data_IF_973864974489
#
_entry.id   IF_973864974489
#
_cell.length_a   1.000
_cell.length_b   1.000
_cell.length_c   1.000
_cell.angle_alpha   90.00
_cell.angle_beta   90.00
_cell.angle_gamma   90.00
#
_symmetry.space_group_name_H-M   'P 1'
#
loop_
_entity.id
_entity.type
_entity.pdbx_description
1 polymer ?
#
# COMPACT_ATOMS: atom_id res chain seq x y z
N UNK A 1 25.09 21.92 -20.79
CA UNK A 1 23.54 21.68 -20.84
C UNK A 1 22.83 22.59 -20.84
N UNK A 2 21.67 21.98 -21.39
CA UNK A 2 20.30 22.31 -22.46
C UNK A 2 19.35 23.07 -21.48
N UNK A 3 19.11 24.43 -21.61
CA UNK A 3 17.73 24.92 -20.76
C UNK A 3 16.21 24.10 -20.58
N UNK A 4 16.23 23.21 -21.39
CA UNK A 4 14.97 22.63 -21.05
C UNK A 4 15.30 21.17 -20.08
N UNK A 5 16.54 20.69 -20.35
CA UNK A 5 16.76 19.72 -19.48
C UNK A 5 17.08 20.60 -17.69
N UNK A 6 17.28 21.64 -17.48
CA UNK A 6 17.51 22.26 -16.19
C UNK A 6 16.39 22.88 -15.70
N UNK A 7 15.08 22.75 -16.96
CA UNK A 7 13.79 23.09 -16.00
C UNK A 7 13.20 22.01 -15.99
N UNK A 8 13.55 20.58 -16.76
CA UNK A 8 12.87 19.45 -15.97
C UNK A 8 13.61 18.98 -14.46
N UNK A 9 14.77 19.46 -14.44
CA UNK A 9 15.39 18.95 -12.96
C UNK A 9 15.14 19.91 -12.29
N UNK A 10 14.25 21.32 -12.55
CA UNK A 10 13.74 22.33 -11.71
C UNK A 10 12.90 21.50 -11.22
N UNK A 11 11.67 21.26 -12.01
CA UNK A 11 10.41 20.57 -11.79
C UNK A 11 10.13 19.37 -10.97
N UNK A 12 11.28 18.72 -11.08
CA UNK A 12 11.69 17.42 -10.01
C UNK A 12 11.41 17.72 -8.68
N UNK A 13 12.36 18.89 -8.49
CA UNK A 13 13.06 19.13 -7.28
C UNK A 13 11.42 20.22 -7.02
N UNK A 14 10.68 20.90 -7.15
CA UNK A 14 9.68 21.51 -7.09
C UNK A 14 8.30 21.31 -6.32
N UNK A 15 8.33 19.05 -6.67
CA UNK A 15 7.28 18.28 -5.97
C UNK A 15 7.77 18.27 -4.47
N UNK A 16 6.45 19.08 -3.69
CA UNK A 16 6.40 19.01 -2.51
C UNK A 16 6.46 17.71 -1.75
N UNK A 17 6.84 17.37 -0.74
CA UNK A 17 6.80 16.21 0.10
C UNK A 17 5.45 15.47 -0.42
N UNK A 18 5.56 13.79 -0.99
CA UNK A 18 4.59 12.95 -1.29
C UNK A 18 4.63 12.07 0.22
N UNK A 19 3.26 11.90 0.25
CA UNK A 19 2.91 11.08 1.45
C UNK A 19 1.61 9.92 0.71
N UNK A 20 1.62 8.55 1.71
CA UNK A 20 0.59 7.48 0.93
C UNK A 20 0.74 6.34 2.25
N UNK A 21 -0.58 5.32 1.87
CA UNK A 21 -0.33 4.97 2.72
C UNK A 21 -0.21 3.27 1.77
N UNK A 22 -0.06 1.89 2.93
CA UNK A 22 0.14 0.40 2.36
C UNK A 22 -0.43 0.12 3.16
N UNK A 23 -1.87 -0.93 2.21
CA UNK A 23 -2.74 -1.67 3.49
C UNK A 23 -1.87 -3.36 3.34
N UNK A 24 -1.11 -4.03 4.04
CA UNK A 24 -0.89 -5.20 4.33
C UNK A 24 -2.23 -6.31 4.16
N UNK A 25 -1.68 -7.46 3.64
CA UNK A 25 -2.94 -8.51 3.65
C UNK A 25 -3.04 -9.24 4.95
N UNK A 26 -4.05 -9.13 5.81
CA UNK A 26 -4.09 -10.01 6.94
C UNK A 26 -3.94 -11.51 7.11
N UNK A 27 -3.56 -11.46 8.08
CA UNK A 27 -2.80 -12.86 8.91
C UNK A 27 -1.55 -13.26 8.46
N UNK A 28 -0.15 -12.11 8.00
CA UNK A 28 1.09 -12.61 7.87
C UNK A 28 1.46 -12.05 8.94
N UNK A 29 2.57 -13.14 9.27
CA UNK A 29 3.56 -12.19 10.78
C UNK A 29 4.50 -10.84 10.42
N UNK A 30 5.08 -10.39 10.75
CA UNK A 30 5.46 -8.88 10.54
C UNK A 30 7.26 -9.14 10.71
N UNK A 31 7.83 -9.12 9.29
CA UNK A 31 8.89 -8.26 9.21
C UNK A 31 8.57 -8.27 7.92
N UNK A 32 9.03 -6.69 8.04
CA UNK A 32 8.63 -5.49 6.62
C UNK A 32 10.15 -4.54 6.68
N UNK A 33 11.58 -5.19 6.39
CA UNK A 33 12.35 -4.36 6.56
C UNK A 33 12.33 -3.41 4.57
N UNK A 34 11.92 -2.40 4.42
CA UNK A 34 11.48 -1.61 3.37
C UNK A 34 12.87 -1.17 2.81
N UNK A 35 14.08 -1.50 2.23
CA UNK A 35 15.08 -0.62 1.81
C UNK A 35 15.04 -0.66 0.60
N UNK A 36 14.46 0.21 0.02
CA UNK A 36 14.23 1.02 -1.28
C UNK A 36 16.15 1.66 -1.45
N UNK A 37 16.70 0.78 -1.91
CA UNK A 37 18.44 1.53 -2.45
C UNK A 37 18.46 2.81 -3.13
N UNK A 38 17.22 3.57 -4.15
CA UNK A 38 17.97 4.45 -4.66
C UNK A 38 17.00 6.30 -4.04
N UNK A 39 15.84 5.64 -3.44
CA UNK A 39 14.90 6.53 -2.82
C UNK A 39 14.73 6.52 -1.22
N UNK A 40 14.82 7.97 -0.87
CA UNK A 40 14.32 8.36 0.71
C UNK A 40 13.28 8.32 1.45
N UNK A 41 12.80 6.87 1.16
CA UNK A 41 10.87 6.64 2.29
C UNK A 41 11.39 6.38 3.56
N UNK A 42 10.39 7.32 4.34
CA UNK A 42 10.59 6.92 5.52
C UNK A 42 9.04 6.28 5.68
N UNK A 43 9.02 5.31 6.38
CA UNK A 43 7.96 4.44 6.83
C UNK A 43 7.96 4.30 8.24
N UNK A 44 6.35 4.49 7.95
CA UNK A 44 5.49 4.72 9.65
C UNK A 44 4.37 3.62 10.14
N UNK A 45 4.31 2.76 10.82
CA UNK A 45 3.62 1.36 11.25
C UNK A 45 2.50 2.68 11.55
N UNK A 46 1.74 3.03 11.06
CA UNK A 46 -0.48 3.52 12.05
C UNK A 46 -1.02 2.93 12.19
N UNK A 47 -1.25 1.19 11.88
CA UNK A 47 -1.85 0.23 12.54
C UNK A 47 -1.11 -1.62 11.93
N UNK A 48 -2.04 -2.34 12.84
CA UNK A 48 -1.47 -3.75 12.44
C UNK A 48 -1.40 -4.25 11.12
N UNK A 49 -2.27 -3.29 9.73
CA UNK A 49 -2.46 -3.45 8.70
C UNK A 49 -2.16 -2.13 7.72
N UNK A 50 -1.25 -1.10 8.32
CA UNK A 50 -1.98 0.22 7.62
C UNK A 50 0.00 0.08 7.92
N UNK A 51 0.90 0.78 7.02
CA UNK A 51 1.91 1.61 6.89
C UNK A 51 1.67 2.97 6.52
N UNK A 52 2.39 4.03 7.20
CA UNK A 52 2.09 5.34 6.20
C UNK A 52 3.66 5.60 5.86
N UNK A 53 3.79 6.05 4.28
CA UNK A 53 5.34 6.67 4.34
C UNK A 53 5.09 8.08 3.62
N UNK A 54 6.35 8.65 4.08
CA UNK A 54 6.50 9.69 3.36
C UNK A 54 7.86 9.57 2.64
N UNK A 55 7.66 10.37 1.62
CA UNK A 55 8.89 10.71 1.08
C UNK A 55 9.07 11.91 -0.18
N UNK A 56 10.73 12.49 0.08
CA UNK A 56 11.08 13.91 -0.02
C UNK A 56 11.15 13.60 -1.19
N UNK A 57 10.77 14.83 -2.25
CA UNK A 57 10.95 15.10 -3.56
C UNK A 57 11.28 13.92 -4.48
N UNK A 58 9.74 14.05 -5.54
CA UNK A 58 10.29 13.56 -7.01
C UNK A 58 11.02 13.02 -7.72
N UNK A 59 11.57 11.37 -6.63
CA UNK A 59 12.23 10.74 -6.99
C UNK A 59 10.90 9.32 -7.45
N UNK A 60 10.20 9.06 -8.67
CA UNK A 60 9.93 7.80 -9.06
C UNK A 60 8.88 7.38 -8.43
N UNK A 61 7.71 7.75 -7.87
CA UNK A 61 6.83 6.92 -7.29
C UNK A 61 6.11 5.84 -8.08
N UNK A 62 6.57 5.15 -9.25
CA UNK A 62 6.63 4.14 -9.98
C UNK A 62 7.44 3.42 -9.39
N UNK A 63 8.90 3.27 -8.90
CA UNK A 63 9.74 2.11 -8.49
C UNK A 63 9.15 1.98 -6.92
N UNK A 64 8.72 2.82 -6.15
CA UNK A 64 8.13 2.76 -5.00
C UNK A 64 6.66 1.47 -4.97
N UNK A 65 6.16 2.06 -6.46
CA UNK A 65 4.64 1.23 -6.98
C UNK A 65 4.88 -0.30 -6.72
N UNK A 66 5.72 -0.32 -7.59
CA UNK A 66 6.41 -1.77 -8.55
C UNK A 66 7.26 -2.83 -7.28
N UNK A 67 7.68 -1.78 -6.06
CA UNK A 67 8.63 -2.58 -5.26
C UNK A 67 7.39 -2.97 -4.11
N UNK A 68 6.44 -2.44 -3.92
CA UNK A 68 5.33 -2.44 -2.60
C UNK A 68 5.00 -3.80 -3.33
N UNK A 69 4.01 -3.51 -4.66
CA UNK A 69 3.11 -4.54 -5.36
C UNK A 69 3.96 -5.74 -5.36
N UNK A 70 5.09 -6.24 -5.67
CA UNK A 70 5.91 -7.35 -5.33
C UNK A 70 6.20 -7.82 -4.55
N UNK A 71 5.70 -6.56 -3.53
CA UNK A 71 6.11 -7.77 -1.71
C UNK A 71 4.86 -8.92 -1.90
N UNK A 72 4.81 -10.26 -1.62
CA UNK A 72 3.64 -10.71 -1.50
C UNK A 72 2.52 -10.38 -0.22
N UNK A 73 3.01 -9.58 0.84
CA UNK A 73 2.53 -8.96 2.05
C UNK A 73 1.28 -7.58 1.82
N UNK A 74 1.90 -7.07 0.64
CA UNK A 74 1.54 -5.71 0.65
C UNK A 74 0.22 -6.05 -0.51
N UNK A 75 -1.02 -5.11 -0.69
CA UNK A 75 -2.20 -5.59 -0.79
C UNK A 75 -2.15 -3.98 -1.75
N UNK A 76 -2.58 -3.02 -1.37
CA UNK A 76 -2.86 -1.57 -1.18
C UNK A 76 -1.45 -0.79 -1.55
N UNK A 77 -1.07 0.34 -2.30
CA UNK A 77 -0.99 1.37 -2.11
C UNK A 77 -1.34 2.32 -2.66
N UNK A 78 -1.53 3.34 -1.73
CA UNK A 78 -2.05 4.92 -2.01
C UNK A 78 -1.25 5.63 -1.92
N UNK A 79 -1.00 6.31 -2.79
CA UNK A 79 0.05 7.81 -2.79
C UNK A 79 -1.25 8.64 -3.76
N UNK A 80 -1.17 9.94 -2.63
CA UNK A 80 -1.94 11.11 -2.76
C UNK A 80 -3.33 10.59 -2.97
N UNK A 81 -4.44 10.54 -4.27
CA UNK A 81 -5.19 10.45 -4.46
C UNK A 81 -5.62 9.38 -5.38
N UNK A 82 -4.60 8.53 -5.77
CA UNK A 82 -4.32 7.28 -6.45
C UNK A 82 -4.17 6.35 -5.72
N UNK A 83 -5.05 4.94 -5.88
CA UNK A 83 -4.85 3.54 -5.38
C UNK A 83 -4.30 2.82 -6.63
N UNK A 84 -3.15 1.83 -6.19
CA UNK A 84 -3.00 0.75 -6.62
C UNK A 84 -2.86 -0.11 -6.24
N UNK A 85 -3.15 -1.50 -6.90
CA UNK A 85 -3.85 -2.76 -6.45
C UNK A 85 -2.71 -3.41 -7.29
N UNK A 86 -2.66 -5.03 -7.10
CA UNK A 86 -2.11 -6.17 -8.53
C UNK A 86 -3.55 -6.15 -9.06
N UNK A 87 -3.95 -6.43 -10.14
CA UNK A 87 -4.37 -7.44 -11.47
C UNK A 87 -5.60 -8.31 -10.66
N UNK A 88 -6.58 -7.83 -10.80
CA UNK A 88 -7.22 -8.62 -10.11
C UNK A 88 -7.75 -9.01 -8.61
N UNK A 89 -6.73 -8.32 -7.91
CA UNK A 89 -7.17 -8.05 -6.33
C UNK A 89 -8.72 -6.78 -6.32
N UNK A 90 -9.95 -7.41 -5.65
CA UNK A 90 -10.91 -6.78 -5.21
C UNK A 90 -10.17 -5.77 -3.84
N UNK A 91 -10.90 -4.34 -3.67
CA UNK A 91 -11.07 -3.80 -2.56
C UNK A 91 -10.38 -4.55 -1.59
N UNK A 92 -9.53 -4.35 -0.41
CA UNK A 92 -9.35 -5.02 0.49
C UNK A 92 -10.48 -4.84 1.73
N UNK A 93 -11.47 -3.74 1.37
CA UNK A 93 -12.75 -3.87 2.53
C UNK A 93 -13.55 -4.60 2.01
N UNK A 94 -13.93 -5.04 0.79
CA UNK A 94 -14.83 -6.14 0.25
C UNK A 94 -14.44 -7.26 0.80
N UNK A 95 -12.99 -7.84 0.77
CA UNK A 95 -12.21 -9.01 1.18
C UNK A 95 -12.68 -8.77 2.53
N UNK A 96 -12.44 -7.73 3.55
CA UNK A 96 -12.77 -8.08 5.02
C UNK A 96 -14.05 -8.31 5.07
N UNK A 97 -15.08 -7.17 4.66
CA UNK A 97 -16.25 -7.77 4.55
C UNK A 97 -16.91 -9.53 4.29
N UNK A 98 -16.39 -9.58 3.05
CA UNK A 98 -16.82 -11.03 2.79
C UNK A 98 -16.24 -12.04 4.09
N UNK A 99 -14.94 -11.62 4.40
CA UNK A 99 -14.50 -12.58 5.75
C UNK A 99 -15.10 -12.46 6.69
N UNK A 100 -15.81 -11.43 7.42
CA UNK A 100 -16.91 -11.01 8.31
C UNK A 100 -18.39 -11.99 8.15
N UNK A 101 -18.59 -11.87 6.63
CA UNK A 101 -20.00 -12.19 6.31
C UNK A 101 -19.92 -13.85 6.66
N UNK A 102 -18.84 -14.65 6.26
CA UNK A 102 -18.35 -15.88 5.74
C UNK A 102 -18.22 -16.78 7.52
N UNK A 103 -17.54 -15.64 8.70
CA UNK A 103 -17.66 -16.21 9.66
C UNK A 103 -19.04 -15.65 10.36
N UNK A 104 -20.15 -14.93 10.05
CA UNK A 104 -20.99 -14.74 10.84
C UNK A 104 -21.82 -15.92 9.86
N UNK A 105 -21.60 -16.51 9.09
CA UNK A 105 -22.65 -17.77 8.24
C UNK A 105 -22.14 -18.86 8.85
N UNK A 106 -20.71 -19.07 9.53
CA UNK A 106 -19.95 -20.05 10.30
C UNK A 106 -20.94 -20.34 11.65
N UNK A 107 -20.97 -19.08 11.82
CA UNK A 107 -21.69 -19.16 13.26
C UNK A 107 -23.43 -19.75 13.54
N UNK A 108 -23.92 -18.90 12.41
CA UNK A 108 -25.41 -19.48 12.56
C UNK A 108 -25.56 -20.94 12.15
N UNK A 109 -24.74 -21.80 11.32
CA UNK A 109 -24.93 -22.77 10.90
C UNK A 109 -24.91 -23.99 12.02
N UNK A 110 -23.57 -23.81 13.41
CA UNK A 110 -23.47 -24.66 13.44
C UNK A 110 -24.27 -24.27 14.64
N UNK A 111 -25.92 -23.51 15.09
CA UNK A 111 -27.00 -23.10 16.06
C UNK A 111 -27.83 -24.24 15.47
N UNK A 112 -27.78 -24.57 14.22
CA UNK A 112 -29.21 -25.46 13.70
C UNK A 112 -29.06 -26.63 13.82
N UNK A 113 -27.62 -27.18 13.56
CA UNK A 113 -27.58 -28.67 13.97
C UNK A 113 -27.76 -29.41 15.37
N UNK A 114 -27.81 -28.43 16.45
CA UNK A 114 -28.19 -29.06 17.92
C UNK A 114 -29.73 -28.89 17.97
N UNK A 115 -30.76 -29.54 17.42
CA UNK A 115 -32.37 -29.56 17.50
C UNK A 115 -33.16 -30.52 16.93
#
# INVERSE_FOLDING_TARGET
MDPSQIQAEMIKWQSGPSYGFIKIRLGVRRILVLKTGSIEVKFMFVDVSIIMFTMQIGKDTSELKEFVLNQPKAYEIKIGDHVFRRPGDPPLEKVIKKLHEEKSEAHDHSSKEEL
#
